data_IF_214019137720
#
_entry.id   IF_214019137720
#
_cell.length_a   1.000
_cell.length_b   1.000
_cell.length_c   1.000
_cell.angle_alpha   90.00
_cell.angle_beta   90.00
_cell.angle_gamma   90.00
#
_symmetry.space_group_name_H-M   'P 1'
#
loop_
_entity.id
_entity.type
_entity.pdbx_description
1 polymer ?
#
# COMPACT_ATOMS: atom_id res chain seq x y z
N UNK A 1 46.81 86.52 13.95
CA UNK A 1 47.59 86.35 13.18
C UNK A 1 48.60 86.22 14.11
N UNK A 2 49.48 84.93 14.33
CA UNK A 2 50.14 84.41 13.46
C UNK A 2 49.98 83.18 13.60
N UNK A 3 49.69 82.06 12.37
CA UNK A 3 50.31 80.97 11.87
C UNK A 3 50.72 80.21 12.88
N UNK A 4 49.55 78.71 12.33
CA UNK A 4 49.94 77.56 11.72
C UNK A 4 49.19 77.06 11.04
N UNK A 5 49.75 76.14 9.65
CA UNK A 5 48.99 75.55 8.58
C UNK A 5 47.80 75.00 8.52
N UNK A 6 46.71 74.47 7.61
CA UNK A 6 45.61 73.80 7.47
C UNK A 6 46.81 72.34 7.21
N UNK A 7 46.00 71.28 8.42
CA UNK A 7 44.61 71.08 7.62
C UNK A 7 43.55 70.26 8.63
N UNK A 8 42.74 70.41 9.00
CA UNK A 8 41.45 70.08 9.84
C UNK A 8 41.18 69.72 10.99
N UNK A 9 41.35 70.55 12.08
CA UNK A 9 40.56 70.15 13.09
C UNK A 9 39.36 70.66 13.33
N UNK A 10 38.13 70.79 13.05
CA UNK A 10 37.07 70.89 12.54
C UNK A 10 36.05 71.02 14.31
N UNK A 11 36.60 71.26 15.17
CA UNK A 11 35.80 71.28 16.20
C UNK A 11 36.27 72.69 17.49
N UNK A 12 35.46 73.66 17.12
CA UNK A 12 35.54 74.62 18.06
C UNK A 12 34.90 73.90 19.58
N UNK A 13 36.05 74.18 20.65
CA UNK A 13 35.59 73.92 22.11
C UNK A 13 34.75 75.42 21.98
N UNK A 14 33.61 75.30 22.64
CA UNK A 14 32.97 76.81 23.41
C UNK A 14 33.28 77.19 24.63
N UNK A 15 33.23 77.83 25.17
CA UNK A 15 33.24 78.61 26.34
C UNK A 15 31.59 77.96 27.53
N UNK A 16 32.17 77.91 28.60
CA UNK A 16 30.47 77.22 29.37
C UNK A 16 29.35 78.25 29.08
N UNK A 17 28.44 78.04 28.61
CA UNK A 17 26.86 78.77 28.23
C UNK A 17 26.99 79.19 26.69
N UNK A 18 27.58 78.42 25.80
CA UNK A 18 27.45 78.74 24.63
C UNK A 18 27.95 77.66 23.38
N UNK A 19 26.49 77.34 22.25
CA UNK A 19 26.88 76.51 21.61
C UNK A 19 26.84 76.92 20.07
N UNK A 20 26.39 76.13 19.14
CA UNK A 20 26.70 76.08 17.73
C UNK A 20 28.07 75.79 17.20
N UNK A 21 27.68 75.69 15.62
CA UNK A 21 28.97 75.38 15.06
C UNK A 21 30.29 76.37 15.31
N UNK A 22 30.21 77.78 15.77
CA UNK A 22 31.41 79.03 15.94
C UNK A 22 30.83 79.48 17.42
N UNK A 23 29.85 78.58 18.19
CA UNK A 23 29.71 79.17 19.34
C UNK A 23 28.96 80.46 19.31
N UNK A 24 28.08 80.59 18.31
CA UNK A 24 27.38 81.89 18.33
C UNK A 24 25.84 81.77 19.46
N UNK A 25 25.52 80.67 19.94
CA UNK A 25 24.34 81.11 20.18
C UNK A 25 24.43 80.20 21.70
N UNK A 26 23.45 81.21 22.55
CA UNK A 26 23.69 80.91 24.10
C UNK A 26 22.78 79.48 24.55
N UNK A 27 24.06 78.44 25.14
CA UNK A 27 23.20 77.41 25.59
C UNK A 27 22.46 77.53 26.62
N UNK A 28 20.73 76.52 26.05
CA UNK A 28 19.39 76.75 27.14
C UNK A 28 19.74 75.21 27.31
N UNK A 29 19.85 74.90 28.36
CA UNK A 29 19.91 73.66 28.84
C UNK A 29 18.84 72.20 28.17
N UNK A 30 17.18 72.88 28.17
CA UNK A 30 16.09 72.36 27.86
C UNK A 30 15.79 72.79 26.17
N UNK A 31 16.40 72.98 25.94
CA UNK A 31 15.75 73.25 24.00
C UNK A 31 17.15 73.12 22.83
N UNK A 32 16.66 71.95 22.72
CA UNK A 32 15.84 70.80 22.61
C UNK A 32 16.28 70.13 23.92
N UNK A 33 15.44 69.37 24.52
CA UNK A 33 15.25 68.37 25.61
C UNK A 33 16.48 67.08 25.58
N UNK A 34 17.40 67.34 26.51
CA UNK A 34 18.28 66.61 26.59
C UNK A 34 17.71 65.09 26.82
N UNK A 35 16.20 64.80 27.23
CA UNK A 35 15.88 64.03 28.35
C UNK A 35 15.13 63.01 27.32
N UNK A 36 15.47 61.95 27.44
CA UNK A 36 15.13 60.80 26.28
C UNK A 36 13.94 60.18 27.06
N UNK A 37 13.01 59.12 26.06
CA UNK A 37 11.97 58.23 26.35
C UNK A 37 10.68 58.94 27.21
N UNK A 38 10.29 60.38 26.98
CA UNK A 38 9.51 61.21 27.53
C UNK A 38 10.01 61.55 28.79
N UNK A 39 11.42 61.33 28.80
CA UNK A 39 11.68 61.88 30.30
C UNK A 39 11.60 63.50 30.66
N UNK A 40 10.77 64.49 31.17
CA UNK A 40 10.57 65.79 31.75
C UNK A 40 12.09 66.59 32.09
N UNK A 41 12.31 67.61 30.93
CA UNK A 41 13.56 68.30 31.07
C UNK A 41 12.98 69.67 32.19
N UNK A 42 14.21 69.74 33.71
CA UNK A 42 13.67 71.00 34.21
C UNK A 42 15.38 71.48 34.49
N UNK A 43 15.12 73.04 33.95
CA UNK A 43 16.32 73.83 34.11
C UNK A 43 16.74 73.96 35.76
N UNK A 44 18.22 73.35 36.45
CA UNK A 44 18.38 73.29 37.50
C UNK A 44 19.16 74.50 37.74
N UNK A 45 20.14 74.79 37.01
CA UNK A 45 21.06 76.08 36.88
C UNK A 45 20.97 76.80 35.34
N UNK A 46 21.90 77.98 35.31
CA UNK A 46 21.88 78.79 33.96
C UNK A 46 22.64 77.52 33.28
N UNK A 47 23.51 76.89 33.76
CA UNK A 47 23.92 75.59 32.84
C UNK A 47 23.74 74.25 32.97
N UNK A 48 22.97 73.97 33.85
CA UNK A 48 22.38 72.95 34.14
C UNK A 48 21.39 72.33 34.09
N UNK A 49 20.76 71.05 33.77
CA UNK A 49 19.33 70.86 33.83
C UNK A 49 19.18 69.58 34.71
N UNK A 50 18.17 68.81 35.17
CA UNK A 50 17.80 67.79 35.21
C UNK A 50 16.51 67.50 34.71
N UNK A 51 17.09 65.75 34.69
CA UNK A 51 15.65 65.16 33.88
C UNK A 51 14.77 64.18 34.73
N UNK A 52 13.54 64.71 35.03
CA UNK A 52 12.88 63.78 35.59
C UNK A 52 12.22 62.48 34.77
N UNK A 53 12.91 61.41 34.73
CA UNK A 53 12.40 59.82 34.34
C UNK A 53 11.17 59.84 34.66
N UNK A 54 10.47 58.87 33.20
CA UNK A 54 9.11 58.43 33.82
C UNK A 54 9.75 56.84 34.31
N UNK A 55 8.86 56.31 34.99
CA UNK A 55 8.72 55.01 35.45
C UNK A 55 9.52 53.94 34.60
N UNK A 56 10.46 52.93 35.34
CA UNK A 56 11.05 52.09 33.80
C UNK A 56 12.43 52.98 33.49
N UNK A 57 12.43 53.87 33.58
CA UNK A 57 14.00 54.53 32.86
C UNK A 57 14.55 55.28 34.02
N UNK A 58 16.00 54.74 33.81
CA UNK A 58 16.78 56.02 34.18
C UNK A 58 18.47 56.39 33.86
N UNK A 59 19.03 56.46 34.34
CA UNK A 59 20.56 57.36 33.88
C UNK A 59 20.09 59.29 33.82
N UNK A 60 20.94 59.32 33.25
CA UNK A 60 21.27 61.59 33.39
C UNK A 60 20.17 62.40 32.32
N UNK A 61 19.89 61.24 31.40
CA UNK A 61 18.99 61.73 30.59
C UNK A 61 17.44 60.76 30.04
N UNK A 62 17.22 59.69 31.29
CA UNK A 62 16.26 58.60 30.93
C UNK A 62 16.77 57.53 29.78
N UNK A 63 18.05 57.48 29.30
CA UNK A 63 18.80 56.39 28.83
C UNK A 63 18.84 55.54 28.66
N UNK A 64 18.07 54.97 29.98
CA UNK A 64 18.53 53.51 30.61
C UNK A 64 17.37 53.05 30.86
N UNK A 65 17.10 51.69 30.54
CA UNK A 65 15.70 51.29 30.81
C UNK A 65 16.45 50.70 32.37
N UNK A 66 15.55 50.25 33.37
CA UNK A 66 15.69 50.18 34.12
C UNK A 66 15.67 48.55 34.31
N UNK A 67 16.44 48.00 34.67
CA UNK A 67 16.35 46.36 34.56
C UNK A 67 14.96 45.65 35.90
N UNK A 68 14.35 45.09 34.76
CA UNK A 68 13.18 44.62 35.95
C UNK A 68 13.21 43.08 36.20
N UNK A 69 14.45 42.50 35.88
CA UNK A 69 14.74 40.99 35.91
C UNK A 69 15.32 40.40 37.61
N UNK A 70 15.52 41.40 37.75
CA UNK A 70 16.06 41.51 39.44
C UNK A 70 14.99 40.58 40.43
N UNK A 71 15.49 39.44 40.70
CA UNK A 71 14.35 38.71 42.13
C UNK A 71 13.17 38.48 40.76
N UNK A 72 12.96 38.13 39.64
CA UNK A 72 11.87 37.60 38.77
C UNK A 72 11.42 36.38 39.36
N UNK A 73 9.97 36.12 38.75
CA UNK A 73 9.44 34.83 39.66
C UNK A 73 9.46 33.75 37.91
N UNK A 74 10.63 33.78 37.73
CA UNK A 74 10.43 32.74 36.20
C UNK A 74 10.51 31.79 36.63
N UNK A 75 9.99 30.66 36.28
CA UNK A 75 9.92 29.20 36.91
C UNK A 75 10.69 28.08 35.59
N UNK A 76 10.84 26.89 36.31
CA UNK A 76 10.75 25.74 35.49
C UNK A 76 12.06 26.26 34.10
N UNK A 77 13.40 27.33 33.96
CA UNK A 77 14.59 27.55 33.60
C UNK A 77 13.76 28.59 32.24
N UNK A 78 12.74 29.17 32.91
CA UNK A 78 12.12 30.40 32.14
C UNK A 78 13.14 31.43 32.02
N UNK A 79 13.42 32.35 31.12
CA UNK A 79 14.64 33.57 31.21
C UNK A 79 13.84 34.79 30.88
N UNK A 80 14.18 35.59 32.06
CA UNK A 80 13.61 37.16 31.99
C UNK A 80 14.10 37.48 31.25
N UNK A 81 12.66 38.25 30.62
CA UNK A 81 12.75 38.99 29.50
C UNK A 81 12.74 40.73 29.69
N UNK A 82 13.55 41.69 30.36
CA UNK A 82 13.34 42.82 30.62
C UNK A 82 12.26 43.84 29.35
N UNK A 83 11.63 44.65 30.26
CA UNK A 83 10.63 45.23 29.41
C UNK A 83 10.56 46.75 30.06
N UNK A 84 9.55 47.69 29.79
CA UNK A 84 9.94 49.03 30.48
C UNK A 84 8.72 48.91 31.42
N UNK A 85 9.30 48.75 32.58
CA UNK A 85 8.50 49.32 34.01
C UNK A 85 7.88 47.53 34.28
N UNK A 86 8.13 46.59 34.08
CA UNK A 86 7.64 45.32 33.67
C UNK A 86 8.68 44.14 32.93
N UNK A 87 8.45 43.28 33.63
CA UNK A 87 9.29 42.13 32.91
C UNK A 87 8.25 40.80 32.37
N UNK A 88 8.79 39.92 31.12
CA UNK A 88 8.29 38.73 31.01
C UNK A 88 9.23 37.42 30.88
N UNK A 89 8.73 36.29 31.42
CA UNK A 89 9.04 35.26 31.04
C UNK A 89 9.15 34.71 29.56
N UNK A 90 10.33 34.42 29.13
CA UNK A 90 10.64 33.10 27.76
C UNK A 90 10.61 31.96 28.42
N UNK A 91 9.47 31.28 28.31
CA UNK A 91 9.35 29.60 28.34
C UNK A 91 9.75 29.02 27.95
N UNK A 92 10.44 27.92 28.42
CA UNK A 92 10.86 26.77 27.27
C UNK A 92 9.75 25.96 26.47
N UNK A 93 9.73 25.45 25.97
CA UNK A 93 8.70 24.84 25.03
C UNK A 93 7.82 23.70 25.80
N UNK A 94 8.16 22.83 26.66
CA UNK A 94 7.67 22.40 27.90
C UNK A 94 7.07 23.11 28.59
N UNK A 95 6.69 24.35 28.87
CA UNK A 95 6.48 24.96 29.94
C UNK A 95 5.73 26.00 29.22
N UNK A 96 4.00 26.69 30.27
CA UNK A 96 3.54 28.08 29.18
C UNK A 96 2.93 28.93 31.06
N UNK A 97 2.40 29.65 30.91
CA UNK A 97 2.24 30.19 31.96
C UNK A 97 2.62 31.64 31.88
N UNK A 98 2.48 32.88 32.37
CA UNK A 98 3.16 34.03 33.02
C UNK A 98 4.51 34.25 32.93
N UNK A 99 4.81 33.19 34.51
CA UNK A 99 6.01 32.86 34.99
C UNK A 99 6.50 31.18 34.38
N UNK A 100 6.17 30.79 33.81
CA UNK A 100 6.37 29.05 33.11
C UNK A 100 5.99 27.98 34.11
N UNK A 101 5.18 28.81 35.12
CA UNK A 101 4.83 27.79 35.82
C UNK A 101 3.74 26.36 35.53
N UNK A 102 3.51 26.26 34.08
CA UNK A 102 2.63 25.07 33.68
C UNK A 102 3.16 24.65 32.92
N UNK A 103 2.92 23.12 33.05
CA UNK A 103 3.26 22.28 32.04
C UNK A 103 3.05 22.14 30.95
N UNK A 104 3.33 22.38 29.89
CA UNK A 104 2.23 21.59 28.73
C UNK A 104 2.32 20.00 28.31
N UNK A 105 0.92 19.95 28.10
CA UNK A 105 0.51 18.36 28.00
C UNK A 105 1.23 18.34 26.40
N UNK A 106 2.00 17.56 26.28
CA UNK A 106 2.73 17.38 24.39
C UNK A 106 1.80 16.40 24.21
N UNK A 107 1.32 15.43 24.83
CA UNK A 107 0.71 14.58 24.37
C UNK A 107 -1.21 15.20 24.05
N UNK A 108 -1.78 16.16 24.51
CA UNK A 108 -2.90 16.75 24.15
C UNK A 108 -3.02 17.89 22.94
N UNK A 109 -1.46 18.09 22.75
CA UNK A 109 -1.32 19.21 22.08
C UNK A 109 -0.62 18.58 20.90
N UNK A 110 -0.52 17.69 21.07
CA UNK A 110 0.55 16.67 19.66
C UNK A 110 -0.21 15.27 19.89
N UNK A 111 -1.14 14.80 19.41
CA UNK A 111 -1.82 13.48 19.28
C UNK A 111 -0.70 12.31 18.91
N UNK A 112 -0.21 12.85 17.90
CA UNK A 112 0.46 11.62 16.74
C UNK A 112 1.99 11.92 17.22
N UNK A 113 2.58 12.23 18.30
CA UNK A 113 4.17 12.42 18.70
C UNK A 113 4.73 11.09 19.33
N UNK A 114 3.74 10.51 19.83
CA UNK A 114 4.41 8.33 19.37
C UNK A 114 3.58 7.64 18.55
N UNK A 115 4.69 7.00 17.38
CA UNK A 115 3.92 6.64 16.43
C UNK A 115 3.58 5.16 16.60
N UNK A 116 2.77 4.60 15.48
CA UNK A 116 2.87 3.42 15.66
C UNK A 116 1.98 2.82 16.46
N UNK A 117 0.50 3.17 16.82
CA UNK A 117 -0.17 3.14 18.07
C UNK A 117 0.56 3.22 19.33
N UNK A 118 1.75 3.85 19.85
CA UNK A 118 2.38 3.85 20.80
C UNK A 118 1.60 4.85 21.54
N UNK A 119 2.11 4.52 23.36
CA UNK A 119 0.91 5.65 24.10
C UNK A 119 1.86 6.63 24.53
N UNK A 120 1.25 7.74 24.55
CA UNK A 120 2.01 9.09 24.65
C UNK A 120 1.45 9.13 26.58
N UNK A 121 2.55 9.02 27.36
CA UNK A 121 2.47 9.61 28.97
C UNK A 121 2.80 11.09 28.70
N UNK A 122 1.83 12.37 29.39
CA UNK A 122 2.94 13.02 29.92
C UNK A 122 3.51 13.32 31.18
N UNK A 123 4.57 13.78 31.32
CA UNK A 123 5.25 14.38 32.38
C UNK A 123 5.63 15.43 32.81
N UNK A 124 6.56 15.89 33.74
CA UNK A 124 6.74 17.42 34.17
C UNK A 124 8.03 17.39 33.26
N UNK A 125 7.76 18.84 32.14
CA UNK A 125 8.92 19.06 31.69
C UNK A 125 8.89 18.58 30.55
N UNK A 126 8.45 17.42 29.84
CA UNK A 126 8.76 16.48 29.00
C UNK A 126 7.22 15.46 28.69
N UNK A 127 7.54 14.68 27.86
CA UNK A 127 6.50 13.65 27.53
C UNK A 127 7.67 12.22 27.49
N UNK A 128 6.60 11.13 27.34
CA UNK A 128 7.34 9.33 27.72
C UNK A 128 6.54 8.41 26.13
N UNK A 129 6.75 8.12 25.64
CA UNK A 129 6.00 7.10 24.70
C UNK A 129 6.26 5.72 24.98
N UNK A 130 5.21 4.92 25.11
CA UNK A 130 5.13 3.56 25.75
C UNK A 130 4.87 2.83 24.07
N UNK A 131 6.18 2.11 23.97
CA UNK A 131 5.89 1.35 22.41
C UNK A 131 4.99 0.04 22.69
N UNK A 132 4.48 -0.26 21.78
CA UNK A 132 3.47 -1.50 21.27
C UNK A 132 4.85 -2.53 20.78
N UNK A 133 4.48 -3.51 21.29
CA UNK A 133 5.67 -4.80 20.60
C UNK A 133 6.20 -4.57 19.33
N UNK A 134 7.28 -4.76 18.87
CA UNK A 134 8.06 -4.35 18.00
C UNK A 134 8.48 -3.06 17.23
N UNK A 135 8.08 -2.42 18.22
CA UNK A 135 8.67 -0.84 18.66
C UNK A 135 9.87 -0.57 19.37
N UNK A 136 10.89 0.15 19.05
CA UNK A 136 11.36 0.99 20.24
C UNK A 136 12.07 2.32 19.40
N UNK A 137 12.32 3.08 20.39
CA UNK A 137 13.14 4.94 20.17
C UNK A 137 12.24 5.39 21.18
N UNK A 138 12.58 6.68 21.42
CA UNK A 138 11.98 8.03 21.96
C UNK A 138 10.80 8.00 21.32
N UNK A 139 10.04 8.33 20.06
CA UNK A 139 8.91 8.15 19.50
C UNK A 139 7.95 6.42 18.81
N UNK A 140 9.01 6.01 19.41
CA UNK A 140 8.49 4.34 18.35
C UNK A 140 8.41 4.28 17.32
N UNK A 141 9.10 4.48 16.11
CA UNK A 141 9.43 5.20 14.97
C UNK A 141 10.38 3.90 14.48
N UNK A 142 10.96 3.15 15.46
CA UNK A 142 12.00 2.20 15.00
C UNK A 142 11.21 0.71 15.21
N UNK A 143 11.44 0.17 14.06
CA UNK A 143 10.68 -1.34 13.72
C UNK A 143 12.45 -2.10 14.40
N UNK A 144 12.17 -3.22 15.57
CA UNK A 144 13.00 -3.78 16.65
C UNK A 144 13.34 -4.91 15.27
N UNK A 145 14.59 -4.69 14.73
CA UNK A 145 14.93 -6.20 13.76
C UNK A 145 14.80 -7.23 14.36
N UNK A 146 13.79 -8.40 14.21
CA UNK A 146 13.24 -9.74 14.91
C UNK A 146 14.15 -10.47 13.82
N UNK A 147 15.47 -10.38 13.00
CA UNK A 147 16.03 -11.28 12.36
C UNK A 147 17.13 -11.70 13.60
N UNK A 148 18.06 -10.54 14.42
CA UNK A 148 18.91 -10.79 15.22
C UNK A 148 18.98 -12.16 15.27
N UNK A 149 17.99 -12.66 16.31
CA UNK A 149 17.93 -14.16 16.78
C UNK A 149 16.77 -14.85 15.90
N UNK A 150 16.66 -14.16 14.63
CA UNK A 150 15.83 -15.66 13.93
C UNK A 150 16.43 -17.37 13.74
N UNK A 151 15.65 -18.04 13.91
CA UNK A 151 16.06 -19.28 14.09
C UNK A 151 15.63 -20.27 12.45
N UNK A 152 15.57 -19.21 11.70
CA UNK A 152 15.36 -19.68 10.00
C UNK A 152 16.28 -20.72 9.81
N UNK A 153 15.99 -21.95 9.21
CA UNK A 153 16.83 -22.76 8.34
C UNK A 153 18.18 -22.37 8.21
N UNK A 154 18.94 -23.01 7.91
CA UNK A 154 19.87 -22.93 7.19
C UNK A 154 19.70 -22.35 5.34
N UNK A 155 20.14 -21.66 4.86
CA UNK A 155 19.94 -21.11 3.54
C UNK A 155 18.23 -20.24 3.24
N UNK A 156 17.27 -20.44 4.34
CA UNK A 156 16.72 -19.70 3.89
C UNK A 156 17.03 -17.83 4.38
N UNK A 157 15.68 -16.95 4.12
CA UNK A 157 15.96 -15.94 4.10
C UNK A 157 15.16 -15.17 5.41
N UNK A 158 15.56 -14.65 6.50
CA UNK A 158 14.90 -13.68 7.43
C UNK A 158 14.46 -12.77 6.99
N UNK A 159 12.53 -12.36 7.30
CA UNK A 159 12.10 -11.32 6.60
C UNK A 159 11.55 -10.65 7.71
N UNK A 160 12.35 -9.02 8.54
CA UNK A 160 12.01 -8.88 9.70
C UNK A 160 10.33 -8.14 9.16
N UNK A 161 9.51 -8.34 10.23
CA UNK A 161 8.31 -7.88 10.70
C UNK A 161 7.83 -6.79 11.86
N UNK A 162 6.85 -6.75 12.26
CA UNK A 162 6.65 -6.21 13.55
C UNK A 162 6.22 -6.79 14.81
N UNK A 163 7.14 -6.87 15.41
CA UNK A 163 7.22 -7.96 16.74
C UNK A 163 7.47 -9.52 16.67
N UNK A 164 7.45 -9.94 15.11
CA UNK A 164 7.67 -10.89 14.47
C UNK A 164 8.65 -11.09 13.42
N UNK A 165 9.24 -11.81 12.80
CA UNK A 165 9.91 -12.60 11.44
C UNK A 165 9.14 -13.26 11.02
N UNK A 166 9.21 -13.58 9.45
CA UNK A 166 9.17 -14.65 8.82
C UNK A 166 9.91 -15.16 8.15
N UNK A 167 10.44 -16.79 7.94
CA UNK A 167 11.37 -16.85 7.01
C UNK A 167 10.71 -17.22 5.22
N UNK A 168 11.56 -16.63 4.48
CA UNK A 168 11.32 -17.20 3.23
C UNK A 168 12.02 -18.65 2.75
N UNK A 169 11.39 -19.15 2.82
CA UNK A 169 11.93 -20.41 2.13
C UNK A 169 12.91 -20.82 1.08
N UNK A 170 13.94 -21.53 0.75
CA UNK A 170 14.71 -22.17 -0.47
C UNK A 170 13.59 -23.13 -1.11
N UNK A 171 13.87 -23.09 -2.46
CA UNK A 171 13.33 -24.03 -3.48
C UNK A 171 13.63 -25.93 -2.46
N UNK A 172 12.40 -26.09 -2.37
CA UNK A 172 11.72 -27.79 -1.87
C UNK A 172 11.85 -27.45 -0.14
N UNK A 173 11.78 -26.65 0.53
CA UNK A 173 11.67 -26.11 1.82
C UNK A 173 10.80 -25.42 2.09
N UNK A 174 9.45 -25.78 3.01
CA UNK A 174 8.57 -25.52 3.75
C UNK A 174 8.24 -25.52 5.64
N UNK A 175 7.43 -24.92 5.76
CA UNK A 175 6.85 -24.41 7.14
C UNK A 175 8.03 -23.04 7.56
N UNK A 176 7.11 -22.82 8.77
CA UNK A 176 7.25 -21.80 9.51
C UNK A 176 8.77 -21.13 9.51
N UNK A 177 9.30 -22.21 10.04
CA UNK A 177 11.11 -21.99 10.10
C UNK A 177 11.85 -22.46 8.87
N UNK A 178 10.97 -23.04 8.14
CA UNK A 178 12.11 -23.52 6.38
C UNK A 178 12.39 -25.23 7.03
N UNK A 179 12.32 -25.92 7.96
CA UNK A 179 12.73 -26.89 8.83
C UNK A 179 12.71 -28.19 7.92
N UNK A 180 11.10 -28.31 7.24
CA UNK A 180 10.37 -29.11 6.69
C UNK A 180 10.01 -29.36 5.35
N UNK A 181 10.55 -30.17 4.63
CA UNK A 181 11.32 -30.51 3.26
C UNK A 181 9.58 -30.02 2.74
N UNK A 182 9.74 -30.21 1.07
CA UNK A 182 8.53 -29.61 0.60
C UNK A 182 8.18 -30.98 -0.44
N UNK A 183 7.23 -31.80 0.50
CA UNK A 183 7.28 -32.70 -0.51
C UNK A 183 6.29 -33.11 -1.75
N UNK A 184 6.18 -31.86 -2.45
CA UNK A 184 5.45 -31.59 -3.63
C UNK A 184 6.58 -32.04 -4.72
N UNK A 185 8.01 -31.56 -4.30
CA UNK A 185 9.32 -31.77 -5.48
C UNK A 185 9.19 -32.83 -6.10
N UNK A 186 8.52 -33.91 -5.28
CA UNK A 186 9.01 -35.23 -5.66
C UNK A 186 7.84 -35.34 -6.90
N UNK A 187 6.89 -34.51 -7.35
CA UNK A 187 6.03 -34.53 -8.12
C UNK A 187 4.97 -36.18 -7.71
N UNK A 188 4.00 -35.71 -6.41
CA UNK A 188 3.21 -37.15 -5.74
C UNK A 188 2.44 -37.47 -6.27
N UNK A 189 1.46 -36.43 -6.98
CA UNK A 189 0.04 -36.10 -7.53
C UNK A 189 0.08 -36.91 -9.28
N UNK A 190 -0.40 -37.76 -9.12
CA UNK A 190 -1.29 -38.25 -10.44
C UNK A 190 -2.18 -37.69 -11.67
N UNK A 191 -1.82 -37.68 -13.07
CA UNK A 191 -2.81 -36.92 -13.88
C UNK A 191 -3.12 -35.67 -14.10
N UNK A 192 -2.04 -34.69 -13.56
CA UNK A 192 -1.92 -33.41 -13.76
C UNK A 192 -2.82 -32.57 -12.64
N UNK A 193 -2.67 -33.18 -11.40
CA UNK A 193 -3.79 -33.06 -10.33
C UNK A 193 -2.75 -32.03 -9.72
N UNK A 194 -3.27 -30.95 -8.65
CA UNK A 194 -2.68 -29.98 -8.51
C UNK A 194 -2.11 -30.53 -6.71
N UNK A 195 -0.77 -30.05 -6.62
CA UNK A 195 -0.17 -30.67 -5.22
C UNK A 195 0.29 -28.99 -4.35
N UNK A 196 -0.60 -29.62 -3.19
CA UNK A 196 0.02 -28.29 -1.93
C UNK A 196 0.65 -29.54 -0.68
N UNK A 197 1.75 -28.43 -0.87
CA UNK A 197 2.49 -29.13 0.67
C UNK A 197 1.88 -28.48 2.02
N UNK A 198 1.54 -29.40 3.16
CA UNK A 198 1.27 -28.85 4.47
C UNK A 198 2.50 -28.27 4.95
N UNK A 199 2.48 -26.69 5.12
CA UNK A 199 3.10 -26.26 6.16
C UNK A 199 3.84 -26.45 7.63
N UNK A 200 2.59 -27.47 8.28
CA UNK A 200 2.43 -27.80 9.54
C UNK A 200 3.75 -29.28 9.85
N UNK A 201 3.13 -29.89 8.68
CA UNK A 201 4.02 -31.21 9.00
C UNK A 201 5.20 -31.82 7.46
N UNK A 202 4.93 -30.77 6.39
CA UNK A 202 5.31 -31.13 5.40
C UNK A 202 4.73 -32.19 4.39
N UNK A 203 3.86 -32.94 4.85
CA UNK A 203 2.69 -33.75 3.88
C UNK A 203 2.16 -32.94 2.80
N UNK A 204 2.08 -33.86 1.72
CA UNK A 204 1.23 -33.12 0.69
C UNK A 204 0.13 -33.80 0.46
N UNK A 205 -0.61 -32.59 0.00
CA UNK A 205 -2.36 -33.04 -0.32
C UNK A 205 -2.10 -32.99 -2.26
N UNK A 206 -3.25 -33.59 -2.63
CA UNK A 206 -3.42 -33.91 -4.30
C UNK A 206 -5.13 -33.40 -4.39
N UNK A 207 -4.98 -32.23 -5.21
CA UNK A 207 -6.68 -32.11 -5.48
C UNK A 207 -6.74 -32.55 -7.00
N UNK A 208 -7.82 -33.78 -6.95
CA UNK A 208 -7.56 -34.34 -8.37
C UNK A 208 -8.29 -33.65 -8.68
N UNK A 209 -7.87 -34.14 -10.67
CA UNK A 209 -9.12 -34.06 -11.35
C UNK A 209 -10.32 -34.46 -11.17
N UNK A 210 -11.38 -34.03 -11.77
CA UNK A 210 -12.56 -34.26 -12.12
C UNK A 210 -12.45 -35.95 -12.93
N UNK A 211 -13.13 -37.10 -12.14
CA UNK A 211 -12.38 -38.69 -12.40
C UNK A 211 -12.01 -39.30 -12.08
N UNK A 212 -10.63 -38.81 -10.90
CA UNK A 212 -9.89 -39.68 -10.57
C UNK A 212 -9.85 -38.78 -8.66
N UNK A 213 -9.19 -39.86 -7.72
CA UNK A 213 -9.67 -40.48 -6.56
C UNK A 213 -8.39 -41.25 -5.53
N UNK A 214 -8.40 -41.06 -4.89
CA UNK A 214 -7.19 -41.33 -4.32
C UNK A 214 -6.23 -40.26 -3.22
N UNK A 215 -5.47 -40.61 -2.51
CA UNK A 215 -4.33 -39.76 -2.15
C UNK A 215 -3.43 -39.32 -3.01
N UNK A 216 -3.22 -39.44 -4.00
CA UNK A 216 -1.99 -39.29 -5.31
C UNK A 216 -3.12 -39.07 -6.40
N UNK A 217 -4.87 -38.91 -6.38
CA UNK A 217 -4.97 -39.29 -7.55
C UNK A 217 -4.75 -40.39 -8.40
N UNK A 218 -4.17 -41.18 -8.42
CA UNK A 218 -4.00 -42.58 -9.74
C UNK A 218 -5.14 -43.23 -9.52
N UNK A 219 -5.91 -43.19 -8.95
CA UNK A 219 -7.64 -43.79 -8.80
C UNK A 219 -8.13 -43.32 -10.04
N UNK A 220 -8.94 -44.17 -10.88
CA UNK A 220 -10.00 -43.80 -11.81
C UNK A 220 -11.02 -44.01 -10.90
N UNK A 221 -12.25 -42.66 -11.51
CA UNK A 221 -13.62 -42.88 -10.91
C UNK A 221 -14.41 -43.83 -11.92
N UNK A 222 -14.97 -45.14 -11.66
CA UNK A 222 -15.75 -45.38 -12.55
C UNK A 222 -16.92 -44.84 -12.63
N UNK A 223 -17.87 -44.36 -13.38
CA UNK A 223 -18.67 -43.76 -13.18
C UNK A 223 -19.71 -44.43 -14.03
N UNK A 224 -19.75 -45.77 -14.22
CA UNK A 224 -20.62 -46.91 -14.69
C UNK A 224 -20.67 -47.79 -13.54
N UNK A 225 -20.03 -47.76 -12.64
CA UNK A 225 -19.95 -48.75 -11.00
C UNK A 225 -21.00 -47.57 -10.18
N UNK A 226 -20.83 -46.44 -10.24
CA UNK A 226 -21.29 -45.20 -9.45
C UNK A 226 -22.94 -45.04 -9.78
N UNK A 227 -23.24 -45.39 -11.04
CA UNK A 227 -24.89 -45.57 -11.63
C UNK A 227 -24.53 -44.82 -13.09
N UNK A 228 -25.59 -45.81 -13.89
CA UNK A 228 -25.29 -45.69 -15.38
C UNK A 228 -25.67 -44.14 -15.74
N UNK A 229 -24.68 -43.45 -16.30
CA UNK A 229 -24.55 -41.82 -16.80
C UNK A 229 -25.30 -42.01 -18.14
N UNK A 230 -25.04 -43.20 -19.01
CA UNK A 230 -25.75 -42.83 -20.25
C UNK A 230 -27.43 -43.21 -20.30
N UNK A 231 -28.04 -42.30 -20.71
CA UNK A 231 -29.63 -42.24 -21.46
C UNK A 231 -29.84 -43.40 -22.51
N UNK A 232 -31.77 -43.71 -22.47
CA UNK A 232 -31.97 -44.05 -23.53
C UNK A 232 -31.44 -45.71 -24.09
N UNK A 233 -30.68 -46.18 -22.89
CA UNK A 233 -30.10 -47.83 -22.20
C UNK A 233 -28.88 -47.76 -23.08
N UNK A 234 -28.07 -46.49 -22.98
CA UNK A 234 -26.77 -46.29 -24.32
C UNK A 234 -25.63 -47.71 -22.99
N UNK A 235 -25.26 -48.11 -23.50
CA UNK A 235 -23.86 -48.90 -22.74
C UNK A 235 -23.00 -48.27 -21.92
N UNK A 236 -22.45 -48.17 -20.79
CA UNK A 236 -21.65 -46.94 -20.57
C UNK A 236 -20.38 -48.11 -20.35
N UNK A 237 -19.27 -47.41 -20.80
CA UNK A 237 -17.41 -47.90 -20.72
C UNK A 237 -16.85 -46.98 -20.08
N UNK A 238 -16.28 -47.85 -19.09
CA UNK A 238 -15.70 -46.54 -17.79
C UNK A 238 -14.08 -46.66 -18.88
N UNK A 239 -13.75 -45.14 -18.79
CA UNK A 239 -12.43 -44.73 -19.49
C UNK A 239 -11.28 -43.61 -18.45
N UNK A 240 -10.08 -43.31 -18.64
CA UNK A 240 -9.30 -42.85 -17.59
C UNK A 240 -9.94 -41.44 -17.67
N UNK A 241 -10.34 -40.95 -17.01
CA UNK A 241 -10.87 -39.52 -15.77
C UNK A 241 -12.10 -39.55 -16.19
N UNK A 242 -12.58 -40.51 -16.96
CA UNK A 242 -14.44 -40.17 -17.50
C UNK A 242 -14.93 -41.55 -18.00
N UNK A 243 -16.11 -41.44 -18.60
CA UNK A 243 -16.60 -42.41 -19.23
C UNK A 243 -17.24 -41.85 -20.84
N UNK A 244 -17.31 -43.39 -21.45
CA UNK A 244 -18.03 -43.13 -23.01
C UNK A 244 -19.28 -43.52 -22.50
N UNK A 245 -20.30 -43.16 -23.76
CA UNK A 245 -21.41 -44.26 -24.11
C UNK A 245 -21.75 -44.60 -25.47
N UNK A 246 -22.25 -45.92 -25.31
CA UNK A 246 -22.43 -46.79 -26.81
C UNK A 246 -23.75 -46.79 -27.02
N UNK A 247 -24.34 -45.68 -27.94
CA UNK A 247 -25.91 -45.43 -27.82
C UNK A 247 -26.39 -46.62 -28.70
N UNK A 248 -27.75 -46.43 -28.41
CA UNK A 248 -28.29 -47.52 -29.04
C UNK A 248 -28.76 -46.33 -30.46
N UNK A 249 -29.44 -47.25 -31.14
CA UNK A 249 -29.86 -46.70 -32.70
C UNK A 249 -30.63 -45.58 -32.27
N UNK A 250 -30.70 -44.58 -33.18
CA UNK A 250 -31.34 -43.47 -33.34
C UNK A 250 -31.02 -42.51 -32.27
N UNK A 251 -29.89 -42.74 -31.54
CA UNK A 251 -29.57 -41.61 -30.01
C UNK A 251 -27.68 -40.94 -30.19
N UNK A 252 -27.58 -39.96 -29.78
CA UNK A 252 -26.40 -39.27 -30.10
C UNK A 252 -26.11 -38.52 -28.84
N UNK A 253 -25.02 -37.85 -29.53
CA UNK A 253 -24.42 -37.27 -27.45
C UNK A 253 -23.54 -37.98 -26.87
N UNK A 254 -23.20 -37.40 -25.71
CA UNK A 254 -21.94 -37.86 -25.18
C UNK A 254 -22.66 -38.97 -23.93
N UNK A 255 -23.78 -38.37 -23.63
CA UNK A 255 -24.84 -39.33 -22.66
C UNK A 255 -25.94 -40.01 -23.29
N UNK A 256 -25.83 -40.38 -24.69
CA UNK A 256 -27.04 -40.69 -25.43
C UNK A 256 -28.24 -40.37 -25.09
N UNK A 257 -28.69 -38.56 -25.01
CA UNK A 257 -29.26 -37.33 -24.48
C UNK A 257 -30.00 -37.17 -25.85
N UNK A 258 -29.66 -37.05 -27.05
CA UNK A 258 -30.02 -36.55 -28.05
C UNK A 258 -30.61 -37.41 -29.14
N UNK A 259 -32.11 -37.61 -29.79
CA UNK A 259 -32.60 -38.21 -30.79
C UNK A 259 -32.03 -37.70 -31.71
N UNK A 260 -31.59 -39.02 -32.59
CA UNK A 260 -30.93 -38.13 -34.01
C UNK A 260 -32.25 -37.85 -34.71
N UNK A 261 -31.95 -36.71 -35.77
CA UNK A 261 -33.34 -36.62 -36.28
C UNK A 261 -33.15 -37.24 -38.03
N UNK A 262 -33.08 -38.43 -38.63
CA UNK A 262 -33.32 -39.18 -39.83
C UNK A 262 -33.79 -38.03 -40.65
N UNK A 263 -34.97 -37.26 -40.54
CA UNK A 263 -35.43 -36.76 -41.35
C UNK A 263 -34.53 -35.24 -41.79
N UNK A 264 -33.96 -35.17 -41.13
CA UNK A 264 -32.68 -34.13 -41.95
C UNK A 264 -31.64 -34.54 -43.64
N UNK A 265 -32.04 -35.45 -43.63
CA UNK A 265 -31.43 -36.44 -44.73
C UNK A 265 -32.20 -36.48 -46.07
N UNK A 266 -33.34 -35.78 -45.42
CA UNK A 266 -34.45 -35.55 -46.73
C UNK A 266 -35.03 -36.72 -47.19
N UNK A 267 -35.27 -37.88 -46.53
CA UNK A 267 -35.30 -39.19 -47.21
C UNK A 267 -36.93 -39.43 -47.73
N UNK A 268 -37.93 -38.50 -47.32
CA UNK A 268 -39.02 -38.56 -47.88
C UNK A 268 -39.20 -37.89 -49.53
N UNK A 269 -39.28 -38.79 -50.32
CA UNK A 269 -39.42 -38.20 -51.89
C UNK A 269 -41.11 -37.85 -52.19
N UNK A 270 -41.13 -37.25 -53.05
CA UNK A 270 -42.25 -36.48 -53.56
C UNK A 270 -43.06 -36.02 -52.59
N UNK A 271 -42.85 -34.80 -52.45
CA UNK A 271 -43.42 -34.34 -50.91
C UNK A 271 -44.42 -34.53 -49.71
N UNK A 272 -43.89 -35.77 -49.41
CA UNK A 272 -44.01 -36.67 -48.06
C UNK A 272 -43.46 -35.58 -47.27
N UNK A 273 -44.20 -35.27 -45.87
CA UNK A 273 -44.11 -35.36 -44.82
C UNK A 273 -43.33 -36.00 -44.07
N UNK A 274 -41.83 -35.81 -43.18
CA UNK A 274 -41.10 -36.86 -42.86
C UNK A 274 -41.48 -36.72 -41.27
N UNK A 275 -41.80 -37.64 -40.61
CA UNK A 275 -42.06 -37.33 -39.54
C UNK A 275 -40.82 -38.58 -38.54
N UNK A 276 -39.80 -37.94 -37.38
CA UNK A 276 -39.27 -38.06 -36.78
C UNK A 276 -39.58 -39.87 -35.82
N UNK A 277 -38.72 -40.61 -36.11
CA UNK A 277 -39.04 -41.82 -34.55
C UNK A 277 -38.21 -42.40 -34.33
N UNK A 278 -37.46 -42.34 -33.03
CA UNK A 278 -36.24 -42.73 -32.78
C UNK A 278 -35.44 -44.08 -33.57
N UNK A 279 -34.63 -43.78 -34.01
CA UNK A 279 -33.66 -44.57 -34.85
C UNK A 279 -34.34 -45.43 -36.02
N UNK A 280 -35.46 -44.62 -36.79
CA UNK A 280 -36.52 -44.84 -37.99
C UNK A 280 -36.43 -43.32 -38.10
N UNK A 281 -37.33 -43.46 -39.68
CA UNK A 281 -38.19 -42.32 -40.04
C UNK A 281 -39.77 -42.88 -40.45
N UNK A 282 -40.73 -42.28 -40.36
CA UNK A 282 -42.08 -42.49 -41.03
C UNK A 282 -42.14 -41.66 -41.93
N UNK A 283 -42.67 -41.78 -43.11
CA UNK A 283 -43.11 -40.43 -44.26
C UNK A 283 -44.80 -40.90 -44.52
N UNK A 284 -45.23 -39.66 -43.99
CA UNK A 284 -46.41 -39.33 -44.38
C UNK A 284 -47.00 -38.59 -45.54
N UNK A 285 -47.94 -38.50 -46.05
CA UNK A 285 -48.42 -38.56 -47.37
C UNK A 285 -49.77 -37.88 -47.35
N UNK A 286 -50.28 -36.51 -47.96
CA UNK A 286 -51.55 -35.73 -48.06
C UNK A 286 -52.28 -36.65 -49.12
N UNK A 287 -53.42 -36.98 -48.75
CA UNK A 287 -54.90 -38.17 -49.26
C UNK A 287 -54.96 -37.60 -50.82
N UNK A 288 -54.51 -35.88 -51.30
CA UNK A 288 -55.08 -35.56 -52.42
C UNK A 288 -54.36 -36.10 -53.99
N UNK A 289 -53.12 -36.86 -53.65
CA UNK A 289 -52.64 -37.30 -54.76
C UNK A 289 -52.15 -39.27 -54.81
N UNK A 290 -53.15 -39.25 -54.53
CA UNK A 290 -53.13 -41.43 -54.17
C UNK A 290 -52.52 -42.10 -54.87
N UNK A 291 -51.03 -41.40 -55.62
CA UNK A 291 -49.79 -42.07 -56.86
C UNK A 291 -48.77 -41.92 -56.74
N UNK A 292 -48.00 -40.69 -55.57
CA UNK A 292 -46.33 -40.64 -55.93
C UNK A 292 -46.00 -40.93 -54.17
N UNK A 293 -46.44 -41.90 -53.26
CA UNK A 293 -45.64 -41.87 -51.71
C UNK A 293 -45.38 -43.12 -51.97
N UNK A 294 -43.84 -43.51 -52.03
CA UNK A 294 -43.06 -45.12 -51.76
C UNK A 294 -43.14 -45.04 -50.96
N UNK A 295 -43.00 -46.11 -49.75
CA UNK A 295 -42.71 -46.42 -48.60
C UNK A 295 -41.46 -47.03 -48.32
N UNK A 296 -40.68 -47.15 -49.69
CA UNK A 296 -39.78 -48.20 -49.71
C UNK A 296 -38.34 -47.10 -49.87
N UNK A 297 -38.27 -47.18 -48.81
CA UNK A 297 -36.88 -47.41 -48.15
C UNK A 297 -36.34 -48.12 -47.20
N UNK A 298 -35.37 -49.22 -47.84
CA UNK A 298 -34.91 -49.90 -46.52
C UNK A 298 -34.13 -48.91 -45.53
N UNK A 299 -33.83 -49.33 -43.87
CA UNK A 299 -33.21 -48.76 -43.09
C UNK A 299 -31.93 -49.20 -43.76
N UNK A 300 -31.02 -48.49 -44.52
CA UNK A 300 -29.60 -48.75 -44.57
C UNK A 300 -29.07 -47.95 -43.07
N UNK A 301 -28.71 -48.95 -42.55
CA UNK A 301 -27.81 -48.36 -41.26
C UNK A 301 -26.79 -47.62 -41.67
N UNK A 302 -26.93 -46.46 -41.30
CA UNK A 302 -26.21 -45.61 -41.36
C UNK A 302 -24.15 -45.71 -41.09
N UNK A 303 -23.57 -46.38 -41.36
CA UNK A 303 -22.58 -46.82 -40.80
C UNK A 303 -21.87 -45.56 -40.78
N UNK A 304 -21.73 -44.51 -39.97
CA UNK A 304 -21.22 -43.52 -40.36
C UNK A 304 -19.56 -43.17 -40.56
N UNK A 305 -19.29 -42.25 -41.38
CA UNK A 305 -17.98 -42.20 -41.97
C UNK A 305 -16.91 -42.31 -40.80
N UNK A 306 -15.83 -43.34 -40.88
CA UNK A 306 -14.24 -43.30 -40.62
C UNK A 306 -13.55 -41.86 -40.65
N UNK A 307 -13.50 -41.79 -39.53
CA UNK A 307 -12.99 -40.36 -39.79
C UNK A 307 -11.27 -40.61 -40.69
N UNK A 308 -11.37 -39.31 -41.68
CA UNK A 308 -10.08 -39.29 -42.28
C UNK A 308 -8.83 -39.46 -41.22
N UNK A 309 -7.45 -40.14 -41.38
CA UNK A 309 -7.00 -40.40 -41.00
C UNK A 309 -5.80 -38.94 -41.55
N UNK A 310 -5.66 -37.70 -41.42
CA UNK A 310 -5.08 -36.54 -41.98
C UNK A 310 -3.61 -36.85 -41.26
N UNK A 311 -2.48 -38.07 -41.97
CA UNK A 311 -1.51 -37.53 -42.17
C UNK A 311 -1.13 -35.95 -42.24
N UNK A 312 -1.01 -35.32 -41.21
CA UNK A 312 0.24 -34.28 -41.94
C UNK A 312 1.27 -34.34 -41.37
N UNK A 313 2.30 -34.20 -42.20
CA UNK A 313 4.18 -34.54 -41.80
C UNK A 313 4.16 -33.28 -40.63
N UNK A 314 4.75 -33.73 -39.68
CA UNK A 314 5.49 -33.42 -38.80
C UNK A 314 6.27 -32.04 -39.51
N UNK A 315 6.58 -30.94 -38.74
CA UNK A 315 7.86 -29.85 -38.89
C UNK A 315 8.74 -30.19 -37.61
N UNK A 316 9.74 -30.47 -38.59
CA UNK A 316 11.10 -30.76 -37.78
C UNK A 316 11.31 -29.33 -37.14
N UNK A 317 11.25 -28.72 -36.06
CA UNK A 317 11.95 -27.64 -35.74
C UNK A 317 13.34 -27.71 -34.51
N UNK A 318 14.10 -27.76 -35.45
CA UNK A 318 15.61 -27.14 -34.94
C UNK A 318 15.48 -25.98 -33.54
N UNK A 319 16.05 -26.79 -32.37
CA UNK A 319 16.43 -26.00 -31.33
C UNK A 319 17.37 -24.58 -31.54
N UNK A 320 16.72 -23.45 -31.46
CA UNK A 320 17.83 -22.13 -30.83
C UNK A 320 17.33 -21.04 -30.51
N UNK A 321 17.73 -20.99 -28.84
CA UNK A 321 17.31 -19.78 -28.56
C UNK A 321 16.16 -18.32 -28.33
N UNK A 322 16.18 -18.52 -26.44
CA UNK A 322 15.78 -17.06 -26.33
C UNK A 322 14.03 -17.13 -25.78
N UNK A 323 13.88 -17.08 -24.47
CA UNK A 323 12.84 -15.73 -23.73
C UNK A 323 11.54 -16.06 -23.62
N UNK A 324 10.98 -16.03 -22.85
CA UNK A 324 9.90 -16.49 -22.10
C UNK A 324 8.97 -15.60 -22.10
N UNK A 325 7.57 -15.16 -22.75
CA UNK A 325 6.28 -14.38 -22.13
C UNK A 325 4.97 -15.17 -22.20
N UNK A 326 4.13 -14.99 -21.17
CA UNK A 326 2.86 -15.37 -21.11
C UNK A 326 1.74 -14.26 -21.13
N UNK A 327 0.47 -14.83 -21.83
CA UNK A 327 -0.53 -14.00 -21.77
C UNK A 327 -1.94 -14.16 -21.24
N UNK A 328 -2.47 -13.23 -20.02
CA UNK A 328 -3.64 -13.31 -19.31
C UNK A 328 -4.68 -12.66 -20.03
N UNK A 329 -5.57 -13.45 -19.10
CA UNK A 329 -7.24 -12.82 -20.08
C UNK A 329 -7.63 -11.69 -19.95
N UNK A 330 -7.21 -10.54 -20.35
CA UNK A 330 -7.83 -9.03 -20.65
C UNK A 330 -7.14 -8.79 -21.77
N UNK A 331 -7.77 -8.45 -22.75
CA UNK A 331 -7.77 -7.43 -24.35
C UNK A 331 -7.08 -6.36 -23.77
N UNK A 332 -5.39 -6.42 -23.38
CA UNK A 332 -4.87 -4.74 -23.63
C UNK A 332 -3.36 -5.55 -24.23
N UNK A 333 -3.12 -4.43 -24.97
CA UNK A 333 -1.41 -4.77 -25.31
C UNK A 333 -1.12 -3.23 -24.77
N UNK A 334 0.41 -3.80 -23.97
CA UNK A 334 1.48 -2.82 -23.38
C UNK A 334 2.66 -3.40 -23.50
N UNK A 335 3.72 -2.99 -24.67
CA UNK A 335 5.19 -3.12 -24.27
C UNK A 335 5.56 -1.91 -24.34
N UNK A 336 6.46 -1.61 -23.41
CA UNK A 336 7.87 -0.37 -23.85
C UNK A 336 7.33 1.01 -23.53
N UNK A 337 7.20 1.05 -22.12
CA UNK A 337 7.94 2.31 -21.67
C UNK A 337 6.93 4.03 -22.21
N UNK A 338 6.77 4.73 -21.12
CA UNK A 338 6.55 5.90 -20.75
C UNK A 338 5.76 6.84 -21.72
N UNK A 339 4.91 7.56 -20.85
CA UNK A 339 4.55 9.05 -21.10
C UNK A 339 3.63 9.40 -20.31
N UNK A 340 4.12 10.19 -19.17
CA UNK A 340 4.03 11.86 -19.89
C UNK A 340 2.90 12.41 -19.77
N UNK A 341 1.69 13.44 -18.80
CA UNK A 341 1.14 14.30 -18.26
C UNK A 341 -0.31 13.58 -18.33
#
# INVERSE_FOLDING_TARGET
MRTAEHTQCNLCMCEPGYTGKNCESGYIPCSPSPCQNGGTCKQSTKYSYECKCPPGFQGKNCEENTDDCPGNLCQNGGTCVDGINAYHCSCPSSFTGEFCENDVDECALRPSICQNGATCTNTHGSYNCICVNGWNGPDCSNNIDDCVDAACFNGATCIDGVGSFYCRCTPGKTGLLCHLDDACTSNPCHADAICDTSPINGSFTCSCAVGYKGIDCSEDIDECDQGSPCEHNGICVNTPGSFACNCSQGFTGPRCETNVNECESHPCQNQGSCLDDPGTFRCVCMPVSASICSSNAPARGVSGPASPNKKRNAPTLVSRGGQFTYKSRTNDWIDGGRLVL
#
